data_IF_332922926233
#
_entry.id   IF_332922926233
#
_cell.length_a   1.000
_cell.length_b   1.000
_cell.length_c   1.000
_cell.angle_alpha   90.00
_cell.angle_beta   90.00
_cell.angle_gamma   90.00
#
_symmetry.space_group_name_H-M   'P 1'
#
loop_
_entity.id
_entity.type
_entity.pdbx_description
1 polymer ?
#
# COMPACT_ATOMS: atom_id res chain seq x y z
N UNK A 1 43.71 2.20 -7.94
CA UNK A 1 42.54 2.69 -8.48
C UNK A 1 41.40 1.78 -9.10
N UNK A 2 41.43 0.68 -9.30
CA UNK A 2 40.91 -0.22 -9.68
C UNK A 2 39.64 -1.26 -8.61
N UNK A 3 40.29 -1.45 -7.95
CA UNK A 3 39.11 -1.93 -6.73
C UNK A 3 37.96 -1.21 -6.42
N UNK A 4 38.38 0.18 -6.03
CA UNK A 4 37.44 1.18 -5.87
C UNK A 4 36.61 1.42 -6.76
N UNK A 5 36.67 1.21 -7.80
CA UNK A 5 36.06 1.49 -9.46
C UNK A 5 35.10 0.25 -9.50
N UNK A 6 35.69 -1.12 -9.23
CA UNK A 6 34.57 -2.36 -9.11
C UNK A 6 33.48 -2.22 -8.36
N UNK A 7 34.16 -1.68 -6.56
CA UNK A 7 33.05 -1.73 -6.04
C UNK A 7 31.63 -0.79 -6.20
N UNK A 8 32.66 0.62 -6.33
CA UNK A 8 31.68 1.60 -6.84
C UNK A 8 30.54 1.08 -7.91
N UNK A 9 31.01 0.20 -9.31
CA UNK A 9 29.94 -0.53 -9.81
C UNK A 9 29.17 -1.29 -9.50
N UNK A 10 29.96 -2.52 -8.55
CA UNK A 10 28.92 -3.54 -7.62
C UNK A 10 28.00 -2.82 -6.85
N UNK A 11 28.01 -1.42 -6.15
CA UNK A 11 27.18 -0.84 -5.26
C UNK A 11 25.69 -0.08 -6.25
N UNK A 12 26.10 0.49 -7.27
CA UNK A 12 25.32 1.43 -8.75
C UNK A 12 24.68 0.43 -9.06
N UNK A 13 25.27 -0.76 -9.72
CA UNK A 13 24.31 -2.17 -10.28
C UNK A 13 23.23 -2.76 -8.96
N UNK A 14 23.98 -3.21 -8.12
CA UNK A 14 22.75 -3.62 -6.95
C UNK A 14 21.97 -2.51 -6.20
N UNK A 15 22.45 -1.58 -5.89
CA UNK A 15 21.31 -0.29 -5.85
C UNK A 15 19.99 -0.40 -7.00
N UNK A 16 20.38 0.15 -8.36
CA UNK A 16 19.60 0.17 -9.25
C UNK A 16 18.63 -0.98 -9.77
N UNK A 17 19.15 -2.67 -9.10
CA UNK A 17 18.36 -3.59 -9.38
C UNK A 17 17.43 -3.76 -7.43
N UNK A 18 17.63 -3.66 -6.47
CA UNK A 18 17.10 -3.33 -5.52
C UNK A 18 15.84 -2.13 -5.89
N UNK A 19 16.40 -1.00 -6.44
CA UNK A 19 15.00 -0.06 -6.36
C UNK A 19 14.50 -0.58 -7.81
N UNK A 20 14.82 -1.48 -8.40
CA UNK A 20 13.60 -1.53 -10.12
C UNK A 20 12.77 -2.56 -9.48
N UNK A 21 13.68 -3.22 -8.23
CA UNK A 21 12.79 -4.42 -7.57
C UNK A 21 12.02 -4.51 -6.92
N UNK A 22 11.60 -2.90 -5.96
CA UNK A 22 11.02 -2.35 -4.83
C UNK A 22 9.82 -1.20 -6.05
N UNK A 23 10.40 -1.07 -6.87
CA UNK A 23 9.39 -0.19 -7.58
C UNK A 23 8.20 -0.97 -8.19
N UNK A 24 8.59 -2.23 -8.23
CA UNK A 24 7.56 -3.59 -8.73
C UNK A 24 6.81 -4.13 -7.71
N UNK A 25 6.98 -4.00 -6.52
CA UNK A 25 6.24 -4.77 -5.67
C UNK A 25 5.13 -3.98 -4.92
N UNK A 26 4.13 -4.66 -4.38
CA UNK A 26 3.23 -3.88 -3.73
C UNK A 26 3.29 -2.85 -2.86
N UNK A 27 4.25 -3.31 -1.83
CA UNK A 27 4.95 -2.20 -0.44
C UNK A 27 5.02 -0.85 -1.27
N UNK A 28 5.43 0.14 0.00
CA UNK A 28 5.64 1.10 -0.57
C UNK A 28 7.27 1.18 -0.83
N UNK A 29 7.76 2.11 -1.40
CA UNK A 29 9.17 2.52 -1.62
C UNK A 29 10.09 2.86 -0.80
N UNK A 30 10.24 1.53 -0.75
CA UNK A 30 11.29 1.20 0.89
C UNK A 30 12.52 2.54 1.16
N UNK A 31 12.98 3.06 0.39
CA UNK A 31 13.48 4.32 0.70
C UNK A 31 13.03 5.40 1.06
N UNK A 32 11.12 5.50 0.89
CA UNK A 32 10.88 6.75 1.18
C UNK A 32 10.44 6.52 3.12
N UNK A 33 10.18 5.25 3.17
CA UNK A 33 9.85 4.59 4.35
C UNK A 33 11.23 4.62 5.37
N UNK A 34 12.36 4.25 4.72
CA UNK A 34 13.64 4.54 5.56
C UNK A 34 14.13 6.12 6.14
N UNK A 35 13.61 6.88 4.68
CA UNK A 35 14.04 8.18 5.19
C UNK A 35 12.48 9.05 5.78
N UNK A 36 12.00 7.85 7.02
CA UNK A 36 11.21 8.78 7.45
C UNK A 36 9.84 9.77 6.97
N UNK A 37 9.82 9.48 5.25
CA UNK A 37 8.73 10.12 4.39
C UNK A 37 7.48 9.60 4.55
N UNK A 38 6.29 10.42 5.77
CA UNK A 38 5.26 9.36 5.15
C UNK A 38 4.89 10.02 3.56
N UNK A 39 4.32 8.71 3.01
CA UNK A 39 3.55 8.66 1.79
C UNK A 39 1.94 9.05 2.28
N UNK A 40 1.72 10.04 1.27
CA UNK A 40 0.18 10.34 1.63
C UNK A 40 -0.77 9.34 0.67
N UNK A 41 -1.50 9.05 2.06
CA UNK A 41 -2.94 7.72 0.97
C UNK A 41 -3.94 8.27 0.91
N UNK A 42 -4.72 8.09 0.36
CA UNK A 42 -6.30 7.73 0.65
C UNK A 42 -7.25 6.43 0.72
N UNK A 43 -7.99 6.01 1.66
CA UNK A 43 -8.76 5.23 1.84
C UNK A 43 -10.27 5.35 1.98
N UNK A 44 -10.74 4.95 1.17
CA UNK A 44 -12.52 5.02 1.07
C UNK A 44 -13.45 3.99 0.38
N UNK A 45 -14.24 4.04 0.74
CA UNK A 45 -15.47 2.94 0.29
C UNK A 45 -16.55 2.51 0.97
N UNK A 46 -17.28 1.89 1.38
CA UNK A 46 -18.35 1.32 1.92
C UNK A 46 -18.03 0.07 3.07
N UNK A 47 -18.49 0.63 4.46
CA UNK A 47 -18.90 -0.42 5.47
C UNK A 47 -20.18 -0.57 6.03
N UNK A 48 -20.72 -1.64 6.26
CA UNK A 48 -22.04 -1.47 6.49
C UNK A 48 -22.10 -1.20 7.86
N UNK A 49 -22.93 -1.06 8.48
CA UNK A 49 -23.10 0.03 9.88
C UNK A 49 -24.65 -0.68 10.33
N UNK A 50 -25.40 -1.08 9.56
CA UNK A 50 -26.69 -1.96 10.15
C UNK A 50 -26.85 -3.77 9.95
N UNK A 51 -25.95 -3.92 10.33
CA UNK A 51 -25.46 -5.30 10.59
C UNK A 51 -25.04 -5.60 12.08
N UNK A 52 -25.40 -6.91 12.50
CA UNK A 52 -25.11 -7.49 13.62
C UNK A 52 -23.45 -7.89 14.17
N UNK A 53 -22.89 -7.28 13.05
CA UNK A 53 -21.41 -7.87 12.90
C UNK A 53 -20.49 -6.36 12.53
N UNK A 54 -21.26 -5.20 12.40
CA UNK A 54 -21.39 -3.80 12.43
C UNK A 54 -19.55 -3.40 12.90
N UNK A 55 -19.28 -3.88 14.21
CA UNK A 55 -18.27 -4.01 14.43
C UNK A 55 -16.81 -4.70 14.49
N UNK A 56 -16.68 -5.25 13.41
CA UNK A 56 -15.90 -6.30 13.13
C UNK A 56 -15.61 -6.00 11.60
N UNK A 57 -16.67 -5.75 11.07
CA UNK A 57 -15.92 -4.86 10.01
C UNK A 57 -15.67 -3.31 10.05
N UNK A 58 -15.96 -2.34 11.04
CA UNK A 58 -15.42 -1.75 11.45
C UNK A 58 -13.77 -1.72 11.77
N UNK A 59 -13.41 -2.57 12.58
CA UNK A 59 -11.81 -3.29 12.69
C UNK A 59 -11.72 -3.50 11.30
N UNK A 60 -11.81 -4.26 10.56
CA UNK A 60 -11.21 -5.22 9.50
C UNK A 60 -11.19 -3.55 8.17
N UNK A 61 -12.04 -2.48 8.41
CA UNK A 61 -11.40 -1.19 7.73
C UNK A 61 -10.24 -0.53 8.84
N UNK A 62 -10.49 -0.71 9.77
CA UNK A 62 -9.28 0.38 10.47
C UNK A 62 -7.84 -0.59 10.12
N UNK A 63 -7.97 -2.00 9.84
CA UNK A 63 -6.64 -2.84 9.69
C UNK A 63 -6.21 -2.89 8.42
N UNK A 64 -7.18 -2.99 7.42
CA UNK A 64 -7.15 -2.55 5.98
C UNK A 64 -6.65 -0.45 5.58
N UNK A 65 -6.72 0.39 6.38
CA UNK A 65 -6.09 1.56 6.24
C UNK A 65 -4.69 1.55 7.21
N UNK A 66 -4.31 0.21 8.04
CA UNK A 66 -3.09 0.40 8.87
C UNK A 66 -2.41 -0.21 7.81
N UNK A 67 -2.79 -0.59 6.74
CA UNK A 67 -1.47 -1.25 5.82
C UNK A 67 -0.68 0.16 4.90
N UNK A 68 -1.74 1.49 4.74
CA UNK A 68 -1.15 2.43 3.72
C UNK A 68 -0.43 3.02 4.82
N UNK A 69 -0.86 2.99 6.45
CA UNK A 69 0.17 3.92 7.49
C UNK A 69 1.33 3.52 7.62
N UNK A 70 1.48 1.80 7.54
CA UNK A 70 2.80 1.19 7.31
C UNK A 70 3.21 1.31 6.59
N UNK A 71 2.96 1.65 4.74
CA UNK A 71 3.84 1.80 4.34
C UNK A 71 3.58 0.23 3.34
N UNK A 72 3.06 -0.56 3.65
CA UNK A 72 2.65 -2.03 3.22
C UNK A 72 2.01 -2.25 1.70
N UNK A 73 1.38 -0.99 1.69
CA UNK A 73 0.40 -1.20 0.52
C UNK A 73 0.88 0.13 -0.59
N UNK A 74 0.43 0.16 -1.24
CA UNK A 74 0.76 1.08 -2.86
C UNK A 74 -0.62 1.68 -3.24
N UNK A 75 -1.23 0.47 -3.46
CA UNK A 75 -2.77 0.29 -3.56
C UNK A 75 -3.52 -0.74 -3.41
N UNK A 76 -4.50 -0.95 -3.16
CA UNK A 76 -5.34 -2.48 -2.78
C UNK A 76 -6.76 -1.77 -2.92
N UNK A 77 -7.65 -3.49 -3.09
CA UNK A 77 -8.83 -3.15 -3.07
C UNK A 77 -9.12 -4.40 -1.91
N UNK A 78 -10.84 -4.07 -1.12
CA UNK A 78 -10.80 -5.47 -0.54
C UNK A 78 -12.40 -5.22 -0.48
N UNK A 79 -13.34 -6.64 -1.26
CA UNK A 79 -14.68 -6.93 -0.88
C UNK A 79 -14.94 -7.78 0.21
N UNK A 80 -16.04 -7.72 0.86
CA UNK A 80 -16.15 -9.02 1.91
C UNK A 80 -17.80 -8.88 1.80
N UNK A 81 -18.30 -10.07 1.99
CA UNK A 81 -19.82 -10.81 1.52
C UNK A 81 -19.88 -11.29 3.01
N UNK A 82 -21.16 -11.35 3.43
CA UNK A 82 -21.60 -11.97 4.34
C UNK A 82 -23.42 -12.49 4.27
N UNK A 83 -23.45 -13.92 4.53
CA UNK A 83 -24.51 -14.12 3.64
C UNK A 83 -25.02 -13.66 2.63
N UNK A 84 -24.20 -13.43 1.63
CA UNK A 84 -24.69 -13.12 0.57
C UNK A 84 -25.15 -11.64 -0.36
N UNK A 85 -24.60 -10.66 0.78
CA UNK A 85 -24.76 -9.08 1.54
C UNK A 85 -23.30 -8.34 0.86
N UNK A 86 -22.91 -7.64 0.34
CA UNK A 86 -21.95 -7.24 0.16
C UNK A 86 -21.76 -6.17 1.66
N UNK A 87 -20.74 -6.18 2.41
CA UNK A 87 -20.58 -5.49 4.04
C UNK A 87 -19.54 -4.63 3.82
N UNK A 88 -18.33 -4.84 3.25
CA UNK A 88 -17.51 -4.38 3.24
C UNK A 88 -16.85 -4.43 1.28
N UNK A 89 -16.39 -3.09 1.44
CA UNK A 89 -16.02 -2.71 -0.33
C UNK A 89 -15.14 -1.75 0.25
N UNK A 90 -13.59 -1.97 -0.08
CA UNK A 90 -13.20 -0.59 0.30
C UNK A 90 -11.46 -0.65 -0.68
N UNK A 91 -10.95 0.64 -0.77
CA UNK A 91 -10.51 1.05 -1.89
C UNK A 91 -9.05 1.37 -1.10
N UNK A 92 -8.31 1.35 -1.35
CA UNK A 92 -6.63 2.52 -1.24
C UNK A 92 -5.89 2.75 -2.23
N UNK A 93 -5.37 4.13 -1.99
CA UNK A 93 -4.12 4.67 -3.03
C UNK A 93 -3.41 5.12 -2.44
N UNK A 94 -1.78 5.21 -2.50
CA UNK A 94 -1.16 6.63 -2.60
C UNK A 94 -1.05 7.58 -3.25
N UNK A 95 -0.80 8.62 -3.25
CA UNK A 95 -0.87 9.41 -4.17
C UNK A 95 0.25 9.93 -5.03
N UNK A 96 1.53 9.22 -5.44
CA UNK A 96 2.50 8.74 -5.87
C UNK A 96 1.60 7.56 -7.16
N UNK A 97 0.80 6.65 -6.78
CA UNK A 97 0.45 6.10 -8.13
C UNK A 97 -1.31 5.78 -7.85
N UNK A 98 -1.74 7.24 -8.57
CA UNK A 98 -3.12 7.35 -9.21
C UNK A 98 -4.05 5.82 -9.27
N UNK A 99 -4.56 5.67 -8.16
CA UNK A 99 -5.24 3.98 -8.33
C UNK A 99 -6.45 4.64 -9.32
N UNK A 100 -6.89 4.06 -10.83
CA UNK A 100 -8.15 4.48 -11.28
C UNK A 100 -9.29 4.23 -10.90
N UNK A 101 -10.04 5.00 -9.83
CA UNK A 101 -11.61 5.89 -10.36
C UNK A 101 -11.68 6.40 -8.90
N UNK A 102 -12.24 7.34 -9.01
CA UNK A 102 -13.10 8.10 -8.26
C UNK A 102 -14.33 8.05 -8.16
N UNK A 103 -14.83 7.29 -7.55
CA UNK A 103 -16.05 6.98 -7.52
C UNK A 103 -16.70 8.36 -7.20
N UNK A 104 -17.60 8.65 -7.81
CA UNK A 104 -18.40 9.94 -7.56
C UNK A 104 -20.18 9.43 -6.91
#
# INVERSE_FOLDING_TARGET
AGEAAIVFGAVVVAATFLLRRVASMPFAPLHKVLLGLRLRYRVGGHVETNHPHANIFKRIATAFENNFVKGQEIGAQLAIYHDGNLVVDLFGANDDHPVGRRYK
#
